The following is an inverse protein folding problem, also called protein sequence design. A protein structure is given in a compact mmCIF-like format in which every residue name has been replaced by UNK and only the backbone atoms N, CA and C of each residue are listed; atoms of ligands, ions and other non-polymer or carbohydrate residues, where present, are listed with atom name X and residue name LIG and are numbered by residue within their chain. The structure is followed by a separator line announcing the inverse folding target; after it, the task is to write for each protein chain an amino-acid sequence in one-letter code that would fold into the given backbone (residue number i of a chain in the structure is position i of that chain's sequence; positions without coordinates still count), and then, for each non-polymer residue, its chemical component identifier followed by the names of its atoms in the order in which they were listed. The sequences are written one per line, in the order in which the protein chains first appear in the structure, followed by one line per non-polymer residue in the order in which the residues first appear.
data_IF_667767599345
#
_entry.id   IF_667767599345
#
_cell.length_a   1.000
_cell.length_b   1.000
_cell.length_c   1.000
_cell.angle_alpha   90.00
_cell.angle_beta   90.00
_cell.angle_gamma   90.00
#
_symmetry.space_group_name_H-M   'P 1'
#
loop_
_entity.id
_entity.type
_entity.pdbx_description
1 polymer ?
#
# COMPACT_ATOMS: atom_id res chain seq x y z
N UNK A 1 8.07 39.03 -1.35
CA UNK A 1 9.38 37.77 -2.07
C UNK A 1 10.12 37.47 -1.74
N UNK A 2 10.45 36.40 -0.28
CA UNK A 2 11.63 36.22 0.39
C UNK A 2 11.48 35.13 0.76
N UNK A 3 12.27 34.28 1.18
CA UNK A 3 12.58 32.96 2.03
C UNK A 3 12.15 31.55 1.31
N UNK A 4 12.73 31.07 0.14
CA UNK A 4 13.22 29.99 -0.28
C UNK A 4 14.79 29.56 0.13
N UNK A 5 15.68 29.57 0.74
CA UNK A 5 16.66 29.52 1.31
C UNK A 5 16.77 29.31 2.48
N UNK A 6 16.69 27.85 3.63
CA UNK A 6 17.02 27.56 4.73
C UNK A 6 16.51 26.24 5.05
N UNK A 7 16.85 25.29 3.93
CA UNK A 7 16.74 23.58 4.08
C UNK A 7 17.77 22.47 3.65
N UNK A 8 18.87 23.47 3.08
CA UNK A 8 20.01 22.73 3.07
C UNK A 8 21.24 22.43 3.75
N UNK A 9 21.11 22.95 4.93
CA UNK A 9 22.29 23.09 5.65
C UNK A 9 22.43 22.48 7.27
N UNK A 10 22.02 21.10 7.66
CA UNK A 10 21.31 20.05 8.60
C UNK A 10 21.86 18.84 8.47
N UNK A 11 22.61 18.52 7.14
CA UNK A 11 22.73 17.25 6.73
C UNK A 11 24.41 16.78 6.93
N UNK A 12 24.91 17.66 7.71
CA UNK A 12 26.90 17.03 6.99
C UNK A 12 26.98 17.50 8.96
N UNK A 13 26.64 16.18 9.54
CA UNK A 13 27.53 15.81 11.05
C UNK A 13 27.58 14.62 11.81
N UNK A 14 27.19 13.70 11.03
CA UNK A 14 27.12 12.08 11.69
C UNK A 14 28.01 11.55 10.60
N UNK A 15 29.10 11.59 10.07
CA UNK A 15 30.36 10.57 9.19
C UNK A 15 30.91 11.03 9.99
N UNK A 16 31.54 10.33 11.59
CA UNK A 16 33.24 10.05 11.87
C UNK A 16 32.98 9.28 12.82
N UNK A 17 32.54 7.58 12.59
CA UNK A 17 33.39 6.68 13.25
C UNK A 17 32.12 5.48 12.60
N UNK A 18 33.33 4.53 12.05
CA UNK A 18 33.47 3.16 11.02
C UNK A 18 33.64 3.30 9.67
N UNK A 19 35.18 3.34 9.82
CA UNK A 19 35.89 2.88 8.76
C UNK A 19 37.30 2.20 9.11
N UNK A 20 37.04 1.14 9.84
CA UNK A 20 38.32 -0.24 9.92
C UNK A 20 36.75 -1.26 9.81
N UNK A 21 37.47 -2.42 8.91
CA UNK A 21 38.47 -2.67 7.92
C UNK A 21 37.94 -4.09 7.49
N UNK A 22 38.66 -4.41 6.52
CA UNK A 22 38.67 -5.59 5.22
C UNK A 22 37.69 -6.29 4.64
N UNK A 23 37.58 -6.48 3.45
CA UNK A 23 36.73 -6.97 2.39
C UNK A 23 36.61 -9.07 2.64
N UNK A 24 36.25 -9.68 3.69
CA UNK A 24 35.56 -10.70 3.68
C UNK A 24 34.24 -11.02 3.74
N UNK A 25 34.16 -12.07 2.45
CA UNK A 25 32.58 -12.18 2.76
C UNK A 25 32.31 -13.17 3.81
N UNK A 26 32.39 -12.46 5.30
CA UNK A 26 31.86 -12.96 6.36
C UNK A 26 30.37 -12.44 6.34
N UNK A 27 29.31 -13.63 6.56
CA UNK A 27 28.09 -13.40 7.22
C UNK A 27 27.89 -11.90 8.10
N UNK A 28 27.45 -10.99 7.71
CA UNK A 28 27.89 -9.64 8.18
C UNK A 28 27.07 -9.73 9.82
N UNK A 29 27.98 -10.07 10.11
CA UNK A 29 27.38 -10.09 11.98
C UNK A 29 27.23 -8.57 11.91
N UNK A 30 25.59 -8.76 12.58
CA UNK A 30 25.31 -7.02 12.61
C UNK A 30 25.63 -7.20 14.25
N UNK A 31 26.25 -5.68 14.43
CA UNK A 31 26.65 -5.35 15.66
C UNK A 31 25.45 -4.90 16.82
N UNK A 32 25.66 -5.74 18.08
CA UNK A 32 24.29 -5.11 18.55
C UNK A 32 25.01 -4.76 19.92
N UNK A 33 24.14 -3.14 20.23
CA UNK A 33 24.17 -3.06 21.64
C UNK A 33 24.48 -3.90 23.07
N UNK A 34 25.03 -4.14 23.91
CA UNK A 34 24.75 -4.91 24.50
C UNK A 34 23.92 -4.71 25.55
N UNK A 35 22.87 -5.27 25.94
CA UNK A 35 21.91 -4.83 26.79
C UNK A 35 22.25 -4.02 27.94
N UNK A 36 23.30 -4.72 28.69
CA UNK A 36 23.69 -4.43 29.94
C UNK A 36 24.91 -2.77 29.48
N UNK A 37 24.57 -2.07 28.71
CA UNK A 37 25.58 -0.73 28.30
C UNK A 37 24.79 -0.20 28.49
N UNK A 38 25.18 1.18 29.38
CA UNK A 38 24.78 2.81 29.05
C UNK A 38 24.20 2.84 27.86
N UNK A 39 25.15 2.82 26.62
CA UNK A 39 24.71 2.94 25.49
C UNK A 39 23.08 2.77 24.69
N UNK A 40 23.36 1.17 24.95
CA UNK A 40 21.54 0.42 25.05
C UNK A 40 20.56 1.50 25.16
N UNK A 41 20.49 2.27 26.32
CA UNK A 41 19.34 3.24 26.44
C UNK A 41 19.22 4.42 25.21
N UNK A 42 20.20 4.85 24.82
CA UNK A 42 20.66 5.68 24.14
C UNK A 42 20.20 4.94 22.64
N UNK A 43 20.40 3.98 22.22
CA UNK A 43 20.05 3.03 21.21
C UNK A 43 18.63 2.74 20.92
N UNK A 44 17.57 2.39 22.30
CA UNK A 44 16.16 2.24 22.42
C UNK A 44 15.76 3.55 22.40
N UNK A 45 15.90 4.40 22.20
CA UNK A 45 15.56 5.64 22.31
C UNK A 45 15.82 6.60 21.04
N UNK A 46 16.76 6.08 20.20
CA UNK A 46 17.05 6.47 18.81
C UNK A 46 15.88 5.48 18.12
N UNK A 47 15.70 4.48 18.46
CA UNK A 47 15.09 3.12 17.71
C UNK A 47 13.34 3.89 17.62
N UNK A 48 13.16 4.11 18.70
CA UNK A 48 11.92 4.70 19.47
C UNK A 48 11.19 6.59 18.54
N UNK A 49 12.28 7.08 18.63
CA UNK A 49 12.06 8.23 17.62
C UNK A 49 12.30 7.72 16.30
N UNK A 50 12.97 6.90 15.50
CA UNK A 50 12.86 6.85 14.14
C UNK A 50 11.77 6.10 13.65
N UNK A 51 11.28 5.22 14.43
CA UNK A 51 9.87 4.58 14.31
C UNK A 51 8.28 5.64 14.77
N UNK A 52 8.51 6.72 15.27
CA UNK A 52 8.04 7.91 15.35
C UNK A 52 7.95 8.61 14.61
N UNK A 53 9.05 8.89 14.02
CA UNK A 53 9.00 9.47 12.69
C UNK A 53 8.88 9.05 11.05
N UNK A 54 9.01 8.01 11.09
CA UNK A 54 8.62 7.35 10.10
C UNK A 54 6.96 7.55 9.59
N UNK A 55 6.68 8.06 8.46
CA UNK A 55 5.30 8.10 8.34
C UNK A 55 4.60 7.22 7.53
N UNK A 56 5.05 6.02 6.95
CA UNK A 56 4.78 4.96 6.01
C UNK A 56 4.64 3.67 6.77
N UNK A 57 3.67 3.27 6.47
CA UNK A 57 2.78 1.92 7.23
C UNK A 57 3.99 1.15 7.07
N UNK A 58 3.97 0.46 5.81
CA UNK A 58 4.90 -0.46 5.20
C UNK A 58 6.87 -0.26 5.83
N UNK A 59 7.61 1.32 5.62
CA UNK A 59 8.16 1.46 6.43
C UNK A 59 8.65 1.15 7.78
N UNK A 60 7.35 1.18 8.67
CA UNK A 60 7.28 0.88 9.59
C UNK A 60 6.67 -0.32 10.21
N UNK A 61 6.47 -1.18 9.47
CA UNK A 61 6.78 -2.11 9.07
C UNK A 61 8.15 -3.12 9.28
N UNK A 62 8.78 -2.29 8.34
CA UNK A 62 10.11 -2.98 7.94
C UNK A 62 11.31 -2.62 9.33
N UNK A 63 10.71 -1.09 10.01
CA UNK A 63 11.67 -1.29 11.16
C UNK A 63 11.32 -1.99 12.44
N UNK A 64 10.08 -1.99 12.46
CA UNK A 64 9.63 -3.27 13.93
C UNK A 64 10.34 -4.74 13.49
N UNK A 65 10.45 -4.93 12.30
CA UNK A 65 10.84 -6.36 11.97
C UNK A 65 12.36 -6.40 12.00
N UNK A 66 13.07 -5.30 11.66
CA UNK A 66 14.44 -4.93 12.09
C UNK A 66 14.75 -5.11 13.58
N UNK A 67 13.92 -4.18 14.41
CA UNK A 67 13.54 -4.30 15.67
C UNK A 67 13.68 -5.64 16.25
N UNK A 68 12.74 -6.61 15.98
CA UNK A 68 12.93 -7.63 16.42
C UNK A 68 13.67 -8.97 15.95
N UNK A 69 14.49 -8.20 14.87
CA UNK A 69 15.82 -9.10 14.86
C UNK A 69 16.88 -8.79 15.90
N UNK A 70 17.23 -7.52 15.74
CA UNK A 70 17.95 -7.17 17.29
C UNK A 70 17.83 -7.48 18.56
N UNK A 71 16.49 -7.34 18.78
CA UNK A 71 15.98 -8.51 20.34
C UNK A 71 16.42 -9.65 20.04
N UNK A 72 16.29 -10.48 18.90
CA UNK A 72 17.07 -11.94 19.04
C UNK A 72 18.61 -11.72 19.18
N UNK A 73 18.79 -11.42 18.89
CA UNK A 73 20.62 -11.00 19.06
C UNK A 73 20.86 -10.78 20.72
N UNK A 74 20.05 -9.88 20.88
CA UNK A 74 20.01 -9.21 22.52
C UNK A 74 20.21 -10.89 23.36
N UNK A 75 19.06 -11.20 22.64
CA UNK A 75 18.50 -12.61 24.06
C UNK A 75 19.30 -13.39 23.82
N UNK A 76 20.27 -13.89 22.35
CA UNK A 76 21.78 -14.71 22.10
C UNK A 76 22.62 -14.10 23.69
N UNK A 77 23.05 -13.48 23.29
CA UNK A 77 24.19 -12.84 24.32
C UNK A 77 23.36 -12.68 25.38
N UNK A 78 22.35 -12.45 26.32
CA UNK A 78 22.32 -12.52 27.69
C UNK A 78 21.61 -14.15 27.81
N UNK A 79 21.57 -15.04 26.94
CA UNK A 79 21.71 -16.70 27.12
C UNK A 79 22.90 -16.96 27.24
N UNK A 80 24.17 -16.29 26.63
CA UNK A 80 25.58 -16.46 26.99
C UNK A 80 26.31 -15.90 28.14
N UNK A 81 25.88 -14.86 28.86
CA UNK A 81 25.80 -14.38 30.08
C UNK A 81 24.56 -14.92 30.92
N UNK A 82 24.42 -15.99 31.32
CA UNK A 82 23.46 -16.76 32.07
C UNK A 82 22.27 -15.78 32.40
N UNK A 83 21.89 -14.46 31.99
CA UNK A 83 20.97 -13.38 32.71
C UNK A 83 19.45 -13.93 32.17
N UNK A 84 19.36 -15.02 32.39
CA UNK A 84 17.45 -15.65 31.97
C UNK A 84 16.64 -14.42 32.40
N UNK A 85 16.20 -13.42 33.68
CA UNK A 85 15.38 -12.73 33.72
C UNK A 85 15.49 -11.38 32.47
N UNK A 86 16.46 -10.87 32.34
CA UNK A 86 16.86 -10.10 31.27
C UNK A 86 16.45 -10.76 29.72
N UNK A 87 17.06 -11.65 29.66
CA UNK A 87 16.31 -12.43 28.29
C UNK A 87 14.84 -12.33 27.85
N UNK A 88 14.62 -12.73 29.52
CA UNK A 88 12.93 -13.21 29.11
C UNK A 88 12.40 -11.64 29.15
N UNK A 89 12.64 -11.04 29.15
CA UNK A 89 12.32 -9.15 29.40
C UNK A 89 12.21 -8.95 27.76
N UNK A 90 13.44 -9.41 27.13
CA UNK A 90 13.57 -9.06 25.64
C UNK A 90 12.82 -9.40 24.84
N UNK A 91 12.27 -10.44 25.14
CA UNK A 91 11.48 -11.72 24.35
C UNK A 91 10.18 -11.69 24.52
N UNK A 92 9.82 -10.48 25.91
CA UNK A 92 8.57 -9.80 25.44
C UNK A 92 8.69 -8.77 24.75
N UNK A 93 9.82 -7.90 24.17
CA UNK A 93 9.87 -7.08 23.57
C UNK A 93 9.45 -7.20 22.10
N UNK A 94 10.49 -8.64 21.58
CA UNK A 94 10.45 -9.05 21.18
C UNK A 94 8.88 -9.52 19.90
N UNK A 95 8.07 -10.00 21.31
CA UNK A 95 6.92 -10.50 20.48
C UNK A 95 5.86 -9.20 20.54
N UNK A 96 6.49 -7.62 21.36
CA UNK A 96 5.67 -6.66 21.32
C UNK A 96 5.65 -6.36 19.28
N UNK A 97 7.05 -6.35 19.46
CA UNK A 97 7.70 -5.75 18.05
C UNK A 97 7.43 -6.66 17.00
N UNK A 98 6.63 -7.79 16.87
CA UNK A 98 6.23 -9.07 15.49
C UNK A 98 4.43 -8.60 16.05
N UNK A 99 4.27 -8.11 17.10
CA UNK A 99 2.60 -7.71 16.91
C UNK A 99 2.20 -6.28 16.22
N UNK A 100 3.41 -5.58 16.25
CA UNK A 100 3.55 -3.86 15.88
C UNK A 100 3.88 -4.27 14.01
N UNK A 101 4.44 -5.32 13.62
CA UNK A 101 4.89 -5.60 12.41
C UNK A 101 3.09 -5.59 12.26
N UNK A 102 2.97 -6.77 12.23
CA UNK A 102 1.16 -7.20 11.95
C UNK A 102 0.11 -5.88 11.90
N UNK A 103 0.06 -5.04 12.73
CA UNK A 103 -0.64 -3.77 12.85
C UNK A 103 -0.38 -2.64 11.78
N UNK A 104 1.56 -2.50 11.69
CA UNK A 104 1.74 -1.49 10.61
C UNK A 104 1.70 -2.36 9.00
N UNK A 105 1.12 -3.64 9.00
CA UNK A 105 1.12 -4.27 7.61
C UNK A 105 -0.22 -4.17 7.43
N UNK A 106 -1.16 -4.07 8.16
CA UNK A 106 -2.61 -4.24 7.80
C UNK A 106 -3.14 -2.41 7.54
N UNK A 107 -2.55 -1.90 8.46
CA UNK A 107 -2.93 -0.53 8.07
C UNK A 107 -2.12 0.29 6.32
N UNK A 108 -0.50 -0.53 6.91
CA UNK A 108 -0.05 -0.49 5.04
C UNK A 108 -1.16 -0.56 3.56
N UNK A 109 -1.70 -2.11 4.10
CA UNK A 109 -2.65 -2.68 3.03
C UNK A 109 -3.84 -1.67 2.81
N UNK A 110 -4.75 -1.37 3.89
CA UNK A 110 -5.65 -0.71 4.00
C UNK A 110 -5.89 0.59 2.96
N UNK A 111 -3.94 1.40 2.62
CA UNK A 111 -3.89 2.35 1.91
C UNK A 111 -3.35 2.43 1.23
N UNK A 112 -2.93 0.74 0.51
CA UNK A 112 -2.51 0.68 -0.79
C UNK A 112 -1.45 0.24 -0.61
N UNK A 113 -0.57 0.05 0.41
CA UNK A 113 1.25 0.95 0.46
C UNK A 113 2.02 -0.77 0.45
N UNK A 114 1.38 -1.64 -0.03
CA UNK A 114 2.23 -3.23 0.57
C UNK A 114 2.89 -4.07 -0.35
N UNK A 115 2.76 -3.24 -1.55
CA UNK A 115 4.03 -4.26 -2.65
C UNK A 115 4.96 -4.36 -2.09
N UNK A 116 5.40 -5.68 -1.89
CA UNK A 116 6.81 -5.78 -1.95
C UNK A 116 7.13 -6.25 -0.31
N UNK A 117 6.67 -5.79 0.76
CA UNK A 117 6.66 -5.72 2.26
C UNK A 117 6.12 -6.61 2.52
N UNK A 118 4.98 -6.98 2.10
CA UNK A 118 4.52 -8.49 2.83
C UNK A 118 5.31 -9.56 2.41
N UNK A 119 6.08 -9.66 1.37
CA UNK A 119 7.16 -10.81 0.79
C UNK A 119 8.20 -10.92 1.74
N UNK A 120 8.69 -9.22 2.04
CA UNK A 120 10.28 -9.40 2.68
C UNK A 120 9.74 -9.73 3.99
N UNK A 121 8.97 -9.58 4.87
CA UNK A 121 8.36 -9.80 6.09
C UNK A 121 8.02 -11.54 6.26
N UNK A 122 7.72 -11.89 5.47
CA UNK A 122 7.34 -13.43 5.66
C UNK A 122 8.78 -14.21 4.83
N UNK A 123 9.78 -13.49 4.30
CA UNK A 123 10.99 -14.27 4.23
C UNK A 123 11.70 -14.50 5.83
N UNK A 124 11.70 -13.34 6.44
CA UNK A 124 12.36 -12.82 7.41
C UNK A 124 11.53 -13.48 8.30
N UNK A 125 10.10 -13.77 8.86
CA UNK A 125 9.74 -14.37 9.08
C UNK A 125 10.22 -16.27 9.62
N UNK A 126 10.27 -16.71 8.35
CA UNK A 126 11.17 -17.95 8.28
C UNK A 126 12.53 -17.78 9.01
N UNK A 127 13.21 -16.75 8.49
CA UNK A 127 14.77 -17.00 9.51
C UNK A 127 14.51 -16.77 10.68
N UNK A 128 13.70 -15.93 11.41
CA UNK A 128 13.69 -15.90 12.92
C UNK A 128 13.25 -17.27 13.54
N UNK A 129 12.52 -17.81 12.57
CA UNK A 129 12.12 -19.38 13.20
C UNK A 129 12.80 -20.29 13.48
N UNK A 130 13.56 -20.09 12.68
CA UNK A 130 15.20 -21.20 12.30
C UNK A 130 15.63 -20.79 13.59
N UNK A 131 15.66 -19.67 13.75
CA UNK A 131 17.16 -19.02 14.73
C UNK A 131 16.07 -19.16 15.88
N UNK A 132 14.99 -18.81 16.44
CA UNK A 132 14.59 -19.38 17.78
C UNK A 132 14.46 -20.96 18.08
N UNK A 133 14.37 -21.32 16.85
CA UNK A 133 14.39 -23.02 16.80
C UNK A 133 15.65 -23.41 17.29
N UNK A 134 17.16 -23.41 16.65
CA UNK A 134 18.00 -23.27 16.91
C UNK A 134 18.68 -22.79 18.66
N UNK A 135 18.07 -21.76 19.14
CA UNK A 135 17.82 -21.36 20.32
C UNK A 135 17.59 -22.61 21.30
N UNK A 136 16.67 -22.91 20.66
CA UNK A 136 15.55 -23.58 21.61
C UNK A 136 16.44 -25.09 21.51
N UNK A 137 17.12 -25.32 20.84
CA UNK A 137 17.74 -26.46 20.94
C UNK A 137 19.37 -26.26 21.26
N UNK A 138 19.70 -25.73 21.76
CA UNK A 138 20.93 -24.97 22.68
C UNK A 138 20.71 -26.00 23.79
N UNK A 139 22.25 -26.43 23.82
CA UNK A 139 22.28 -27.62 25.17
C UNK A 139 22.41 -26.63 26.37
N UNK A 140 22.42 -26.87 27.45
CA UNK A 140 21.95 -26.18 28.72
C UNK A 140 21.04 -24.66 28.90
N UNK A 141 20.25 -24.40 27.86
CA UNK A 141 19.63 -23.79 28.02
C UNK A 141 18.83 -24.00 28.88
N UNK A 142 18.02 -22.54 29.76
CA UNK A 142 17.76 -22.88 31.28
C UNK A 142 16.00 -22.81 30.39
N UNK A 143 15.50 -23.21 31.59
CA UNK A 143 13.61 -23.58 31.75
C UNK A 143 13.36 -23.20 31.20
N UNK A 144 13.10 -21.29 31.95
CA UNK A 144 12.42 -19.93 31.95
C UNK A 144 12.76 -19.77 30.61
N UNK A 145 13.72 -19.40 29.93
CA UNK A 145 14.71 -19.08 28.35
C UNK A 145 13.68 -19.97 27.30
N UNK A 146 13.61 -21.53 27.99
CA UNK A 146 13.10 -22.19 26.95
C UNK A 146 11.60 -22.15 26.98
N UNK A 147 11.06 -21.80 27.89
CA UNK A 147 9.43 -21.21 27.67
C UNK A 147 9.36 -19.92 26.79
N UNK A 148 10.33 -18.80 27.35
CA UNK A 148 10.14 -17.91 27.09
C UNK A 148 10.55 -17.70 24.98
N UNK A 149 11.58 -18.75 25.16
CA UNK A 149 11.31 -18.70 23.10
C UNK A 149 10.02 -19.70 22.68
N UNK A 150 9.83 -20.41 23.14
CA UNK A 150 8.41 -21.70 22.85
C UNK A 150 7.35 -20.72 23.11
N UNK A 151 7.15 -19.66 23.46
CA UNK A 151 5.84 -18.75 24.39
C UNK A 151 6.28 -17.36 23.05
N UNK A 152 7.58 -16.95 22.14
CA UNK A 152 7.60 -16.63 21.38
C UNK A 152 7.62 -16.69 19.75
N UNK A 153 7.98 -18.22 19.10
CA UNK A 153 7.69 -19.47 18.61
C UNK A 153 6.19 -19.03 17.86
N UNK A 154 5.48 -19.45 19.50
CA UNK A 154 4.46 -19.35 19.49
C UNK A 154 2.87 -18.18 18.70
N UNK A 155 3.93 -17.21 19.56
CA UNK A 155 3.15 -15.79 19.03
C UNK A 155 3.52 -15.35 17.34
N UNK A 156 4.75 -15.38 16.93
CA UNK A 156 5.51 -15.11 15.39
C UNK A 156 4.38 -16.63 14.69
N UNK A 157 3.92 -17.42 15.37
CA UNK A 157 2.95 -18.57 14.24
C UNK A 157 1.33 -17.85 13.99
N UNK A 158 0.98 -17.49 14.99
CA UNK A 158 -0.26 -16.91 15.21
C UNK A 158 -0.15 -15.92 14.50
N UNK A 159 0.83 -15.03 14.07
CA UNK A 159 1.03 -13.45 13.66
C UNK A 159 0.86 -14.03 12.23
N UNK A 160 1.89 -15.06 11.59
CA UNK A 160 1.92 -15.32 10.47
C UNK A 160 0.34 -15.92 9.72
N UNK A 161 -0.37 -16.88 11.17
CA UNK A 161 -1.33 -17.09 10.23
C UNK A 161 -2.15 -16.24 9.71
N UNK A 162 -2.81 -15.41 11.31
CA UNK A 162 -3.40 -14.31 11.19
C UNK A 162 -3.13 -13.02 10.12
N UNK A 163 -1.59 -12.66 9.46
CA UNK A 163 -1.25 -12.35 7.84
C UNK A 163 -1.74 -13.24 7.15
N UNK A 164 -1.57 -14.30 6.90
CA UNK A 164 -2.10 -15.18 5.93
C UNK A 164 -3.72 -15.10 5.31
N UNK A 165 -4.27 -15.00 6.34
CA UNK A 165 -5.80 -15.00 6.82
C UNK A 165 -6.28 -13.69 6.51
N UNK A 166 -4.86 -12.68 6.74
CA UNK A 166 -5.88 -11.22 6.51
C UNK A 166 -5.42 -10.95 4.02
N UNK A 167 -4.51 -11.56 4.26
CA UNK A 167 -3.88 -11.87 2.36
C UNK A 167 -4.98 -12.58 2.00
N UNK A 168 -5.42 -13.77 1.83
CA UNK A 168 -6.28 -14.62 1.33
C UNK A 168 -7.83 -13.57 1.18
N UNK A 169 -8.36 -13.16 2.83
CA UNK A 169 -9.70 -12.14 2.62
C UNK A 169 -9.43 -11.11 1.61
N UNK A 170 -7.98 -10.48 1.81
CA UNK A 170 -7.63 -8.92 0.99
C UNK A 170 -8.09 -9.27 -0.42
N UNK A 171 -7.58 -10.54 -1.13
CA UNK A 171 -7.36 -11.10 -2.60
C UNK A 171 -9.01 -11.70 -2.49
N UNK A 172 -9.78 -12.29 -1.58
CA UNK A 172 -11.49 -12.83 -2.56
C UNK A 172 -12.48 -11.27 -2.51
N UNK A 173 -12.00 -10.19 -1.50
CA UNK A 173 -12.24 -9.14 -1.70
C UNK A 173 -12.35 -8.47 -2.70
N UNK A 174 -11.24 -8.51 -3.53
CA UNK A 174 -10.79 -7.60 -4.49
C UNK A 174 -11.33 -8.24 -5.96
N UNK A 175 -11.11 -9.83 -5.54
CA UNK A 175 -12.21 -10.53 -6.85
C UNK A 175 -13.32 -10.40 -6.84
N UNK A 176 -13.93 -10.24 -5.46
CA UNK A 176 -15.39 -10.07 -5.54
C UNK A 176 -15.73 -8.57 -6.15
N UNK A 177 -14.98 -7.51 -5.87
CA UNK A 177 -15.20 -6.04 -6.23
C UNK A 177 -14.82 -6.08 -7.89
N UNK A 178 -14.02 -6.91 -8.27
CA UNK A 178 -13.70 -7.10 -10.03
C UNK A 178 -14.90 -7.49 -10.59
N UNK A 179 -15.50 -8.48 -10.01
CA UNK A 179 -16.77 -9.31 -10.56
C UNK A 179 -18.02 -8.13 -10.60
N UNK A 180 -18.27 -7.42 -9.56
CA UNK A 180 -19.29 -6.24 -9.24
C UNK A 180 -19.29 -4.97 -10.24
N UNK A 181 -17.37 -5.35 -10.65
CA UNK A 181 -17.31 -4.25 -12.03
C UNK A 181 -17.30 -4.09 -12.58
N UNK A 182 -17.05 -5.64 -13.34
CA UNK A 182 -17.52 -5.99 -14.43
C UNK A 182 -19.32 -6.00 -14.61
N UNK A 183 -20.02 -6.81 -13.91
CA UNK A 183 -21.40 -6.33 -14.37
C UNK A 183 -21.87 -5.08 -14.16
N UNK A 184 -21.18 -3.86 -13.68
CA UNK A 184 -21.77 -2.70 -13.70
C UNK A 184 -21.31 -2.35 -15.03
N UNK A 185 -20.75 -2.27 -15.55
CA UNK A 185 -19.63 -1.98 -16.87
C UNK A 185 -20.67 -3.20 -17.64
N UNK A 186 -21.22 -4.04 -18.03
CA UNK A 186 -21.83 -4.57 -19.02
C UNK A 186 -23.41 -3.82 -18.87
N UNK A 187 -23.82 -3.67 -17.60
CA UNK A 187 -25.34 -2.84 -17.65
C UNK A 187 -24.90 -1.42 -18.15
N UNK A 188 -23.61 -0.80 -18.07
CA UNK A 188 -24.25 0.58 -18.22
C UNK A 188 -23.68 0.77 -19.82
N UNK A 189 -22.92 -0.32 -20.52
CA UNK A 189 -22.60 -0.10 -21.88
C UNK A 189 -24.21 -0.68 -22.37
N UNK A 190 -24.87 -2.26 -21.97
CA UNK A 190 -26.55 -2.27 -22.46
C UNK A 190 -27.41 -0.58 -22.62
N UNK A 191 -26.86 -0.14 -21.60
CA UNK A 191 -28.11 1.17 -21.29
C UNK A 191 -27.40 2.47 -22.56
N UNK A 192 -26.40 2.52 -22.55
CA UNK A 192 -25.87 2.95 -23.36
C UNK A 192 -26.24 3.13 -25.40
N UNK A 193 -26.11 1.60 -25.39
CA UNK A 193 -26.53 1.24 -26.60
C UNK A 193 -28.38 1.11 -26.92
N UNK A 194 -29.24 0.87 -25.50
CA UNK A 194 -30.58 1.25 -25.59
C UNK A 194 -31.03 2.83 -25.88
N UNK A 195 -29.73 3.33 -25.07
CA UNK A 195 -30.23 4.74 -25.31
C UNK A 195 -29.63 5.55 -27.27
N UNK A 196 -28.65 4.83 -27.67
CA UNK A 196 -28.31 4.72 -28.97
C UNK A 196 -29.26 4.79 -29.79
N UNK A 197 -29.46 3.65 -29.51
CA UNK A 197 -31.40 3.37 -30.44
C UNK A 197 -32.11 3.86 -30.25
N UNK A 198 -32.32 4.38 -29.35
CA UNK A 198 -33.51 5.52 -29.38
C UNK A 198 -33.63 6.61 -29.42
N UNK A 199 -32.33 7.53 -29.40
CA UNK A 199 -31.46 8.58 -30.29
C UNK A 199 -31.80 8.11 -31.53
N UNK A 200 -31.25 7.03 -32.46
CA UNK A 200 -31.15 7.10 -33.92
C UNK A 200 -32.94 6.63 -34.78
N UNK A 201 -33.88 6.08 -33.18
CA UNK A 201 -35.33 6.33 -33.68
C UNK A 201 -35.79 7.54 -34.12
N UNK A 202 -35.15 8.33 -33.44
CA UNK A 202 -36.04 9.60 -32.88
C UNK A 202 -35.16 10.42 -34.49
N UNK A 203 -34.21 10.32 -34.53
CA UNK A 203 -33.98 11.15 -35.78
C UNK A 203 -34.77 11.16 -37.10
N UNK A 204 -34.55 9.03 -36.79
CA UNK A 204 -35.15 8.88 -38.29
C UNK A 204 -36.71 9.56 -38.75
N UNK A 205 -37.61 9.30 -37.23
CA UNK A 205 -38.91 9.74 -37.16
C UNK A 205 -38.55 11.43 -36.81
N UNK A 206 -38.04 12.28 -36.83
CA UNK A 206 -38.17 13.50 -37.36
C UNK A 206 -37.26 13.82 -38.89
N UNK A 207 -36.57 13.13 -39.20
CA UNK A 207 -36.43 13.27 -40.79
C UNK A 207 -38.11 13.06 -41.95
N UNK A 208 -38.72 11.45 -41.20
CA UNK A 208 -39.61 11.28 -42.14
C UNK A 208 -40.53 12.66 -41.64
N UNK A 209 -40.84 13.08 -40.63
CA UNK A 209 -41.80 14.12 -40.03
C UNK A 209 -41.44 15.37 -41.38
N UNK A 210 -40.28 16.12 -41.56
CA UNK A 210 -39.45 17.18 -42.05
C UNK A 210 -39.33 17.12 -43.54
N UNK A 211 -38.82 15.89 -44.09
CA UNK A 211 -38.60 16.25 -44.94
C UNK A 211 -39.55 16.33 -46.26
N UNK A 212 -40.85 16.05 -45.80
CA UNK A 212 -42.38 16.11 -46.41
C UNK A 212 -42.83 17.72 -46.38
N UNK A 213 -42.93 18.00 -45.48
CA UNK A 213 -42.93 19.63 -44.92
C UNK A 213 -41.83 20.45 -45.87
N UNK A 214 -40.45 19.92 -45.80
CA UNK A 214 -39.23 20.72 -47.06
C UNK A 214 -39.62 20.24 -48.32
N UNK A 215 -40.38 19.65 -48.53
CA UNK A 215 -40.61 19.46 -50.40
C UNK A 215 -41.72 20.30 -50.55
N UNK A 216 -42.99 20.31 -49.61
CA UNK A 216 -44.41 21.03 -49.53
C UNK A 216 -43.45 22.56 -49.72
N UNK A 217 -42.83 22.84 -48.79
CA UNK A 217 -42.50 24.55 -48.93
C UNK A 217 -41.69 24.95 -50.11
N UNK A 218 -40.86 23.93 -50.53
CA UNK A 218 -40.21 23.90 -51.99
C UNK A 218 -41.29 23.69 -52.98
N UNK A 219 -42.07 23.55 -53.47
CA UNK A 219 -43.18 23.29 -54.44
C UNK A 219 -44.09 24.40 -53.88
N UNK A 220 -44.80 25.23 -52.95
CA UNK A 220 -45.11 25.94 -52.74
C UNK A 220 -44.25 27.06 -53.28
N UNK A 221 -43.01 27.51 -52.76
CA UNK A 221 -42.32 28.33 -53.16
C UNK A 221 -41.95 28.09 -55.00
N UNK A 222 -41.81 27.14 -56.07
CA UNK A 222 -41.32 27.21 -57.08
C UNK A 222 -42.89 27.55 -57.35
N UNK A 223 -44.43 27.31 -56.80
CA UNK A 223 -45.38 27.64 -57.19
C UNK A 223 -45.34 29.28 -57.51
N UNK A 224 -45.71 29.81 -56.39
CA UNK A 224 -44.90 31.41 -56.23
C UNK A 224 -43.95 32.20 -57.29
N UNK A 225 -43.35 31.41 -57.86
CA UNK A 225 -42.21 31.71 -58.86
C UNK A 225 -42.20 31.68 -60.05
N UNK A 226 -43.41 30.61 -60.42
CA UNK A 226 -43.74 30.32 -61.80
C UNK A 226 -45.50 31.16 -62.04
N UNK A 227 -45.89 31.68 -61.39
CA UNK A 227 -46.95 32.46 -61.32
C UNK A 227 -46.56 33.84 -62.26
N UNK A 228 -46.88 34.38 -63.21
CA UNK A 228 -46.03 35.61 -63.86
C UNK A 228 -47.06 37.17 -63.12
N UNK A 229 -46.26 37.69 -62.77
CA UNK A 229 -46.80 39.20 -62.39
C UNK A 229 -47.58 39.62 -63.42
N UNK A 230 -48.53 39.48 -64.29
CA UNK A 230 -49.35 40.24 -64.82
C UNK A 230 -49.86 41.48 -63.91
N UNK A 231 -49.83 42.38 -64.79
CA UNK A 231 -50.55 43.48 -64.31
C UNK A 231 -49.91 44.86 -62.84
N UNK A 232 -48.91 45.16 -63.73
CA UNK A 232 -48.58 46.92 -63.37
C UNK A 232 -48.10 47.77 -64.38
N UNK A 233 -48.50 47.70 -65.49
CA UNK A 233 -48.34 48.75 -66.33
C UNK A 233 -49.22 49.78 -66.64
N UNK A 234 -49.83 50.88 -65.77
CA UNK A 234 -50.75 51.59 -66.62
C UNK A 234 -50.62 52.28 -65.31
N UNK A 235 -50.57 54.12 -64.96
CA UNK A 235 -50.45 54.97 -65.97
C UNK A 235 -49.58 56.13 -65.51
N UNK A 236 -48.99 56.80 -65.90
CA UNK A 236 -48.20 58.00 -65.92
C UNK A 236 -48.11 58.59 -66.87
N UNK A 237 -49.04 59.78 -66.90
CA UNK A 237 -48.68 60.87 -68.04
C UNK A 237 -50.03 61.97 -67.83
N UNK A 238 -49.53 63.08 -67.35
CA UNK A 238 -50.10 64.20 -67.69
C UNK A 238 -51.44 64.28 -67.28
#
# INVERSE_FOLDING_TARGET
MKKVANKMLLSALLIVFLFFGSAVYAEEQQEVVSPESELYKIVRLMEDIEYEYTEDYGEKALLQDEYADKRLLEVEELLTSDNEEASEAILKDYSKHIQEVQQNLNEARRRGDVIGIESLVAQKFAKRTEHLTALLQREGLPLQAREGITKALANQENARQRFTDALLKAREAREQANLRAGEFGEQAERRMEEVREQIEERVRENREQTDPKAKETREQVEKQIREPRSTQNSSSSR
#
